data_IF_255087632497
#
_entry.id   IF_255087632497
#
_cell.length_a   1.000
_cell.length_b   1.000
_cell.length_c   1.000
_cell.angle_alpha   90.00
_cell.angle_beta   90.00
_cell.angle_gamma   90.00
#
_symmetry.space_group_name_H-M   'P 1'
#
loop_
_entity.id
_entity.type
_entity.pdbx_description
1 polymer ?
#
# COMPACT_ATOMS: atom_id res chain seq x y z
N UNK A 1 -27.72 -4.18 15.96
CA UNK A 1 -28.08 -3.76 14.10
C UNK A 1 -27.42 -3.21 13.68
N UNK A 2 -26.53 -3.46 12.48
CA UNK A 2 -25.90 -3.33 11.44
C UNK A 2 -26.46 -2.22 10.80
N UNK A 3 -25.50 -1.11 10.84
CA UNK A 3 -26.30 0.15 9.43
C UNK A 3 -25.59 -0.19 8.11
N UNK A 4 -26.65 -0.31 7.72
CA UNK A 4 -26.12 -0.56 5.74
C UNK A 4 -25.73 0.65 5.62
N UNK A 5 -25.80 1.70 5.98
CA UNK A 5 -25.26 2.85 5.07
C UNK A 5 -23.64 3.29 5.51
N UNK A 6 -23.38 2.44 6.98
CA UNK A 6 -21.92 2.34 6.93
C UNK A 6 -21.02 1.39 6.13
N UNK A 7 -21.78 0.02 6.16
CA UNK A 7 -20.68 -1.25 5.14
C UNK A 7 -21.01 -0.38 3.94
N UNK A 8 -21.77 0.17 2.59
CA UNK A 8 -21.98 0.64 1.78
C UNK A 8 -20.59 1.79 1.92
N UNK A 9 -20.19 2.31 2.69
CA UNK A 9 -19.34 3.70 2.82
C UNK A 9 -17.90 2.81 2.69
N UNK A 10 -18.03 2.00 3.52
CA UNK A 10 -16.27 1.13 4.18
C UNK A 10 -16.36 0.03 2.53
N UNK A 11 -17.41 -0.39 1.90
CA UNK A 11 -17.01 -0.53 0.58
C UNK A 11 -16.69 0.27 -0.72
N UNK A 12 -17.05 1.28 -0.31
CA UNK A 12 -16.48 2.05 -1.50
C UNK A 12 -14.98 2.59 -1.13
N UNK A 13 -14.65 2.79 -0.08
CA UNK A 13 -13.15 2.86 0.54
C UNK A 13 -12.27 2.04 0.02
N UNK A 14 -13.00 0.35 0.36
CA UNK A 14 -12.12 -0.98 0.09
C UNK A 14 -11.65 -0.33 -1.56
N UNK A 15 -12.52 -0.27 -2.14
CA UNK A 15 -12.67 -0.39 -3.86
C UNK A 15 -11.53 0.76 -4.22
N UNK A 16 -11.23 1.95 -3.47
CA UNK A 16 -10.29 3.08 -3.69
C UNK A 16 -8.76 2.44 -3.20
N UNK A 17 -8.80 1.64 -1.95
CA UNK A 17 -7.61 1.13 -1.55
C UNK A 17 -7.01 0.32 -2.83
N UNK A 18 -7.96 -0.73 -3.20
CA UNK A 18 -7.93 -1.77 -4.07
C UNK A 18 -7.10 -0.90 -5.73
N UNK A 19 -7.91 -0.20 -5.66
CA UNK A 19 -7.03 0.93 -6.99
C UNK A 19 -6.12 1.30 -6.92
N UNK A 20 -5.27 1.87 -5.33
CA UNK A 20 -4.76 2.44 -4.64
C UNK A 20 -3.45 1.25 -5.16
N UNK A 21 -3.81 0.11 -4.89
CA UNK A 21 -2.90 -1.39 -4.60
C UNK A 21 -2.60 -1.31 -6.19
N UNK A 22 -3.42 -1.36 -6.76
CA UNK A 22 -3.23 -1.81 -8.39
C UNK A 22 -1.80 -0.59 -8.69
N UNK A 23 -2.66 1.05 -8.45
CA UNK A 23 -1.49 1.37 -9.16
C UNK A 23 -0.20 1.36 -8.28
N UNK A 24 0.50 1.55 -7.56
CA UNK A 24 1.49 0.94 -6.38
C UNK A 24 2.11 -0.44 -7.17
N UNK A 25 1.19 -1.11 -7.25
CA UNK A 25 1.74 -2.66 -7.81
C UNK A 25 2.53 -2.31 -9.29
N UNK A 26 1.48 -1.45 -10.08
CA UNK A 26 2.29 -0.66 -11.54
C UNK A 26 3.83 -0.29 -11.23
N UNK A 27 3.30 0.17 -10.66
CA UNK A 27 4.96 1.92 -10.04
C UNK A 27 6.14 0.73 -9.81
N UNK A 28 6.03 -0.28 -8.92
CA UNK A 28 6.93 -1.10 -8.35
C UNK A 28 7.09 -2.16 -9.60
N UNK A 29 6.62 -2.73 -10.36
CA UNK A 29 6.86 -3.31 -11.78
C UNK A 29 7.83 -2.56 -12.59
N UNK A 30 7.50 -1.54 -12.69
CA UNK A 30 8.69 -0.54 -13.81
C UNK A 30 9.61 0.27 -12.95
N UNK A 31 9.30 0.21 -11.78
CA UNK A 31 10.41 0.80 -10.56
C UNK A 31 10.37 2.27 -10.96
N UNK A 32 9.32 2.79 -11.19
CA UNK A 32 9.41 4.19 -11.17
C UNK A 32 8.99 5.02 -10.22
N UNK A 33 9.07 6.08 -9.40
CA UNK A 33 8.34 6.51 -8.54
C UNK A 33 8.45 6.19 -7.11
N UNK A 34 9.38 5.48 -6.82
CA UNK A 34 9.88 4.29 -5.47
C UNK A 34 9.09 5.89 -4.36
N UNK A 35 9.43 6.32 -3.96
CA UNK A 35 9.36 7.36 -2.86
C UNK A 35 7.84 7.80 -2.63
N UNK A 36 7.17 7.61 -3.88
CA UNK A 36 5.82 8.36 -4.03
C UNK A 36 5.04 7.22 -3.78
N UNK A 37 5.69 6.06 -4.63
CA UNK A 37 4.58 4.79 -4.04
C UNK A 37 4.74 4.43 -2.39
N UNK A 38 6.16 4.58 -1.84
CA UNK A 38 6.49 4.35 -0.85
C UNK A 38 5.37 5.02 0.32
N UNK A 39 5.19 6.37 -0.26
CA UNK A 39 4.06 7.56 0.87
C UNK A 39 2.66 6.67 0.27
N UNK A 40 2.33 6.60 -0.26
CA UNK A 40 1.09 6.15 -0.61
C UNK A 40 0.29 4.61 0.01
N UNK A 41 1.68 3.98 0.03
CA UNK A 41 1.82 2.25 0.81
C UNK A 41 1.55 3.03 2.44
N UNK A 42 2.39 3.61 2.86
CA UNK A 42 2.08 3.91 4.40
C UNK A 42 0.71 4.93 4.81
N UNK A 43 0.62 5.41 3.81
CA UNK A 43 -1.27 6.45 3.89
C UNK A 43 -2.35 5.36 3.89
N UNK A 44 -2.32 4.51 2.84
CA UNK A 44 -2.98 2.94 3.02
C UNK A 44 -3.05 2.37 4.25
N UNK A 45 -2.16 2.03 4.82
CA UNK A 45 -1.51 1.24 5.85
C UNK A 45 -2.64 1.84 6.95
N UNK A 46 -2.18 3.31 7.25
CA UNK A 46 -3.24 4.01 8.03
C UNK A 46 -4.33 3.78 7.83
N UNK A 47 -4.47 3.83 6.75
CA UNK A 47 -6.64 4.23 6.08
C UNK A 47 -7.42 2.51 6.82
N UNK A 48 -6.03 1.49 6.39
CA UNK A 48 -6.65 0.11 6.38
C UNK A 48 -7.11 -0.14 7.91
N UNK A 49 -5.60 0.36 8.95
CA UNK A 49 -6.06 0.17 10.20
C UNK A 49 -6.78 0.90 11.07
N UNK A 50 -7.32 1.98 10.52
CA UNK A 50 -8.81 2.99 10.99
C UNK A 50 -10.01 2.17 10.78
N UNK A 51 -9.63 1.55 9.28
CA UNK A 51 -11.05 0.29 9.20
C UNK A 51 -11.09 -0.70 10.43
N UNK A 52 -9.82 -1.47 10.97
CA UNK A 52 -10.25 -2.25 11.59
C UNK A 52 -10.25 -2.19 13.04
N UNK A 53 -10.17 -0.96 13.51
CA UNK A 53 -10.81 -0.65 14.53
C UNK A 53 -12.35 -0.71 14.53
N UNK A 54 -13.17 -0.70 13.53
CA UNK A 54 -14.60 -0.60 12.93
C UNK A 54 -14.68 -1.94 13.58
N UNK A 55 -16.36 -1.58 14.49
CA UNK A 55 -17.13 -3.43 14.16
C UNK A 55 -17.80 -3.30 13.12
N UNK A 56 -17.04 -4.11 12.26
CA UNK A 56 -18.21 -4.85 10.74
C UNK A 56 -18.51 -6.10 10.49
N UNK A 57 -18.77 -6.16 10.00
CA UNK A 57 -19.68 -7.68 9.02
C UNK A 57 -17.54 -8.80 8.83
N UNK A 58 -17.88 -9.81 9.32
CA UNK A 58 -16.81 -10.68 9.09
C UNK A 58 -15.79 -10.38 7.66
N UNK A 59 -17.05 -11.10 6.91
CA UNK A 59 -16.60 -10.53 5.34
C UNK A 59 -15.48 -9.13 5.06
N UNK A 60 -16.21 -8.29 5.46
CA UNK A 60 -15.38 -6.89 5.24
C UNK A 60 -14.20 -7.25 6.02
N UNK A 61 -14.38 -7.76 7.30
CA UNK A 61 -12.98 -7.70 7.89
C UNK A 61 -11.98 -8.65 7.15
N UNK A 62 -12.18 -9.67 7.09
CA UNK A 62 -11.18 -10.55 6.22
C UNK A 62 -10.51 -10.18 4.98
N UNK A 63 -11.51 -9.02 4.29
CA UNK A 63 -11.39 -8.16 3.18
C UNK A 63 -9.83 -7.28 3.43
N UNK A 64 -10.35 -6.35 4.67
CA UNK A 64 -9.68 -5.34 5.46
C UNK A 64 -8.09 -6.19 5.59
N UNK A 65 -8.14 -7.37 6.25
CA UNK A 65 -6.92 -8.33 6.69
C UNK A 65 -6.20 -8.46 5.02
N UNK A 66 -6.84 -9.17 3.91
CA UNK A 66 -6.09 -9.36 3.04
C UNK A 66 -5.35 -7.92 2.57
N UNK A 67 -6.22 -7.22 1.99
CA UNK A 67 -5.89 -5.73 1.86
C UNK A 67 -4.69 -4.65 2.10
N UNK A 68 -4.48 -5.39 4.14
CA UNK A 68 -3.92 -5.04 4.94
C UNK A 68 -2.16 -5.77 4.67
N UNK A 69 -2.39 -6.88 4.43
CA UNK A 69 -1.26 -7.73 4.37
C UNK A 69 -0.70 -7.55 2.73
N UNK A 70 -1.78 -7.23 1.65
CA UNK A 70 -0.80 -6.64 0.38
C UNK A 70 0.42 -5.49 0.62
N UNK A 71 -0.47 -4.63 1.52
CA UNK A 71 0.21 -3.61 1.24
C UNK A 71 1.64 -3.24 2.02
N UNK A 72 1.41 -4.22 3.26
CA UNK A 72 2.64 -4.15 3.93
C UNK A 72 3.91 -4.83 2.59
N UNK A 73 3.42 -6.05 2.31
CA UNK A 73 4.46 -6.68 0.95
C UNK A 73 4.83 -5.67 0.19
N UNK A 74 3.72 -4.72 -0.25
CA UNK A 74 4.26 -3.99 -1.44
C UNK A 74 4.85 -3.35 -0.51
N UNK A 75 4.87 -2.26 0.57
CA UNK A 75 5.60 -1.44 0.96
C UNK A 75 7.16 -2.26 0.72
N UNK A 76 7.46 -3.27 1.65
CA UNK A 76 8.76 -3.82 2.10
C UNK A 76 9.55 -3.71 0.31
N UNK A 77 8.57 -4.10 -0.64
CA UNK A 77 9.19 -4.43 -2.05
C UNK A 77 9.52 -2.79 -2.60
N UNK A 78 9.01 -1.72 -1.63
CA UNK A 78 9.23 -0.76 -2.54
C UNK A 78 10.72 0.07 -1.43
N UNK A 79 10.99 -0.26 -0.55
CA UNK A 79 12.17 -0.35 0.73
C UNK A 79 13.22 -0.71 -0.03
N UNK A 80 12.20 -2.18 -0.44
CA UNK A 80 14.49 -3.04 -1.09
C UNK A 80 14.70 -2.46 -2.39
N UNK A 81 13.67 -2.37 -3.19
CA UNK A 81 13.82 -1.45 -4.55
C UNK A 81 14.57 0.20 -4.71
N UNK A 82 14.17 0.85 -3.43
CA UNK A 82 14.62 1.91 -3.18
C UNK A 82 16.51 1.81 -2.80
N UNK A 83 16.38 0.93 -2.16
CA UNK A 83 17.52 0.65 -1.31
C UNK A 83 18.88 0.03 -2.50
N UNK A 84 18.09 -0.53 -3.04
CA UNK A 84 19.07 -0.89 -4.94
C UNK A 84 19.28 0.22 -5.30
N UNK A 85 18.50 0.76 -5.65
CA UNK A 85 18.58 2.15 -6.31
C UNK A 85 19.63 3.10 -5.79
N UNK A 86 19.24 3.65 -4.50
CA UNK A 86 20.79 4.34 -3.64
C UNK A 86 21.99 3.75 -4.05
N UNK A 87 22.22 2.26 -3.68
CA UNK A 87 23.80 1.48 -3.34
C UNK A 87 23.61 1.41 -5.10
N UNK A 88 23.31 1.45 -6.36
CA UNK A 88 23.93 1.73 -7.52
C UNK A 88 24.23 2.90 -7.93
N UNK A 89 23.63 4.01 -7.37
CA UNK A 89 23.69 5.48 -7.85
C UNK A 89 24.91 5.46 -6.84
N UNK A 90 25.55 5.10 -5.96
CA UNK A 90 26.41 5.17 -5.24
C UNK A 90 27.36 4.41 -5.82
N UNK A 91 27.65 3.53 -6.54
CA UNK A 91 28.75 2.65 -6.99
C UNK A 91 28.94 3.32 -8.08
N UNK A 92 28.15 3.85 -8.74
CA UNK A 92 28.43 4.95 -10.16
C UNK A 92 29.46 5.93 -9.73
N UNK A 93 28.98 6.78 -8.46
CA UNK A 93 29.26 7.86 -8.37
C UNK A 93 30.85 8.07 -7.57
N UNK A 94 31.22 6.81 -7.74
CA UNK A 94 32.75 6.15 -7.02
C UNK A 94 34.03 6.04 -7.98
N UNK A 95 33.04 6.13 -9.28
CA UNK A 95 33.93 5.64 -10.75
C UNK A 95 34.55 6.81 -11.07
N UNK A 96 33.60 8.01 -10.57
CA UNK A 96 34.17 9.24 -11.32
C UNK A 96 35.67 10.14 -10.58
N UNK A 97 36.22 9.48 -10.06
CA UNK A 97 37.51 9.73 -9.32
C UNK A 97 39.11 9.08 -10.09
#
# INVERSE_FOLDING_TARGET
>A
MVDPFNDQEVEKILKEIEEDLRFCEENLKREIRLDLTRHMLEEMMRNIDSLRTRRLPEALHRRIGDLALKTRILYHRAEILSSLKEEKSRYYRGWRV
#
